data_IF_459963449065
#
_entry.id   IF_459963449065
#
_cell.length_a   1.000
_cell.length_b   1.000
_cell.length_c   1.000
_cell.angle_alpha   90.00
_cell.angle_beta   90.00
_cell.angle_gamma   90.00
#
_symmetry.space_group_name_H-M   'P 1'
#
loop_
_entity.id
_entity.type
_entity.pdbx_description
1 polymer ?
#
# COMPACT_ATOMS: atom_id res chain seq x y z
N UNK A 1 22.91 -79.89 -33.19
CA UNK A 1 24.26 -80.61 -31.54
C UNK A 1 23.03 -80.35 -30.61
N UNK A 2 21.73 -80.97 -30.91
CA UNK A 2 21.50 -81.81 -29.89
C UNK A 2 21.35 -81.01 -28.59
N UNK A 3 20.16 -81.10 -27.84
CA UNK A 3 19.37 -81.92 -27.52
C UNK A 3 18.07 -81.52 -26.28
N UNK A 4 16.91 -81.51 -26.78
CA UNK A 4 15.57 -82.41 -25.77
C UNK A 4 15.04 -81.39 -24.65
N UNK A 5 14.20 -81.48 -24.22
CA UNK A 5 12.79 -80.86 -24.45
C UNK A 5 11.47 -81.06 -23.24
N UNK A 6 10.47 -81.08 -23.86
CA UNK A 6 9.19 -81.16 -23.12
C UNK A 6 8.59 -80.51 -21.89
N UNK A 7 7.42 -80.08 -21.55
CA UNK A 7 5.67 -80.50 -21.01
C UNK A 7 5.06 -79.84 -21.34
N UNK A 8 4.15 -79.90 -21.59
CA UNK A 8 2.75 -79.29 -21.10
C UNK A 8 2.20 -78.18 -20.10
N UNK A 9 1.39 -77.53 -19.65
CA UNK A 9 0.51 -77.61 -18.71
C UNK A 9 -0.06 -76.34 -18.75
N UNK A 10 -1.57 -75.82 -19.24
CA UNK A 10 -2.31 -74.97 -18.73
C UNK A 10 -2.42 -74.35 -17.40
N UNK A 11 -2.36 -72.92 -17.18
CA UNK A 11 -2.85 -72.12 -16.27
C UNK A 11 -3.68 -70.98 -15.85
N UNK A 12 -4.95 -70.81 -15.89
CA UNK A 12 -6.13 -69.81 -15.73
C UNK A 12 -5.22 -68.70 -14.98
N UNK A 13 -5.10 -67.47 -15.35
CA UNK A 13 -5.11 -66.68 -14.91
C UNK A 13 -6.37 -65.83 -14.25
N UNK A 14 -6.63 -66.38 -12.92
CA UNK A 14 -7.34 -65.68 -12.34
C UNK A 14 -7.10 -63.80 -11.87
N UNK A 15 -7.83 -63.05 -12.44
CA UNK A 15 -8.32 -61.78 -11.93
C UNK A 15 -8.43 -61.62 -10.37
N UNK A 16 -7.51 -61.30 -9.17
CA UNK A 16 -7.92 -60.94 -7.83
C UNK A 16 -8.87 -59.33 -8.04
N UNK A 17 -9.25 -59.10 -7.94
CA UNK A 17 -9.58 -57.60 -7.64
C UNK A 17 -9.32 -57.75 -6.10
N UNK A 18 -8.50 -56.75 -6.00
CA UNK A 18 -8.82 -56.12 -4.63
C UNK A 18 -9.45 -54.90 -4.27
N UNK A 19 -10.67 -55.09 -3.84
CA UNK A 19 -11.13 -53.43 -2.95
C UNK A 19 -10.62 -52.73 -2.26
N UNK A 20 -9.97 -52.01 -2.75
CA UNK A 20 -9.38 -50.93 -1.57
C UNK A 20 -10.41 -49.99 -1.10
N UNK A 21 -10.86 -50.02 -0.06
CA UNK A 21 -11.61 -49.06 1.05
C UNK A 21 -10.92 -47.56 1.14
N UNK A 22 -11.34 -46.87 0.43
CA UNK A 22 -10.89 -45.52 0.20
C UNK A 22 -11.33 -44.64 1.56
N UNK A 23 -10.43 -44.81 2.41
CA UNK A 23 -10.82 -43.77 3.84
C UNK A 23 -10.38 -42.41 3.74
N UNK A 24 -11.39 -41.88 3.50
CA UNK A 24 -12.01 -40.65 3.32
C UNK A 24 -11.52 -39.58 4.65
N UNK A 25 -9.81 -39.08 4.61
CA UNK A 25 -9.75 -38.38 5.63
C UNK A 25 -9.49 -36.49 4.85
N UNK A 26 -11.08 -36.29 5.60
CA UNK A 26 -11.39 -34.54 5.50
C UNK A 26 -9.93 -34.14 6.46
N UNK A 27 -9.43 -33.65 6.09
CA UNK A 27 -8.41 -32.25 6.73
C UNK A 27 -9.14 -31.36 6.79
N UNK A 28 -9.58 -30.72 8.22
CA UNK A 28 -9.64 -29.91 9.07
C UNK A 28 -9.15 -28.61 7.93
N UNK A 29 -10.37 -28.16 7.19
CA UNK A 29 -9.98 -26.41 6.70
C UNK A 29 -9.57 -25.42 7.70
N UNK A 30 -8.40 -25.52 8.19
CA UNK A 30 -7.25 -24.33 8.82
C UNK A 30 -8.35 -23.31 8.65
N UNK A 31 -8.95 -22.54 9.32
CA UNK A 31 -9.66 -21.35 9.57
C UNK A 31 -8.85 -20.43 9.58
N UNK A 32 -8.37 -19.69 8.92
CA UNK A 32 -8.11 -18.24 8.54
C UNK A 32 -8.24 -17.52 9.44
N UNK A 33 -7.35 -17.14 10.30
CA UNK A 33 -7.35 -15.83 11.30
C UNK A 33 -8.24 -14.68 10.93
N UNK A 34 -9.24 -14.58 11.93
CA UNK A 34 -10.13 -13.16 11.55
C UNK A 34 -9.33 -12.02 10.43
N UNK A 35 -9.49 -11.24 9.61
CA UNK A 35 -8.82 -10.45 9.00
C UNK A 35 -8.75 -9.44 10.20
N UNK A 36 -7.99 -8.46 10.40
CA UNK A 36 -7.61 -7.35 11.24
C UNK A 36 -8.50 -6.43 10.52
N UNK A 37 -9.32 -5.28 11.46
CA UNK A 37 -10.35 -4.21 11.06
C UNK A 37 -9.04 -3.49 10.58
N UNK A 38 -9.75 -2.29 9.50
CA UNK A 38 -9.26 -1.16 9.16
C UNK A 38 -8.11 -0.36 9.38
N UNK A 39 -8.75 -0.05 11.05
CA UNK A 39 -8.21 0.63 12.07
C UNK A 39 -6.96 -0.59 12.59
N UNK A 40 -6.78 -1.60 12.84
CA UNK A 40 -5.42 -2.78 12.82
C UNK A 40 -4.63 -2.41 11.93
N UNK A 41 -5.15 -2.36 10.93
CA UNK A 41 -4.35 -2.47 9.47
C UNK A 41 -3.72 -1.29 9.49
N UNK A 42 -4.21 0.12 9.73
CA UNK A 42 -3.67 1.52 10.00
C UNK A 42 -2.98 1.53 10.97
N UNK A 43 -2.97 1.26 12.38
CA UNK A 43 -2.09 1.08 13.49
C UNK A 43 -0.83 0.53 13.31
N UNK A 44 -1.18 -0.72 12.27
CA UNK A 44 0.15 -1.75 11.86
C UNK A 44 1.30 -1.00 10.91
N UNK A 45 0.14 -0.42 9.85
CA UNK A 45 0.93 -0.05 8.86
C UNK A 45 2.27 1.14 9.34
N UNK A 46 1.15 2.11 9.90
CA UNK A 46 2.48 3.34 10.83
C UNK A 46 3.58 2.34 11.17
N UNK A 47 3.27 1.51 12.37
CA UNK A 47 4.77 0.55 13.59
C UNK A 47 5.39 -0.06 12.05
N UNK A 48 5.09 -0.68 11.17
CA UNK A 48 5.88 -1.04 10.41
C UNK A 48 6.56 -0.54 9.26
N UNK A 49 5.95 0.74 8.56
CA UNK A 49 6.71 1.65 8.16
C UNK A 49 7.89 2.64 9.01
N UNK A 50 7.33 2.48 9.97
CA UNK A 50 8.08 3.47 10.64
C UNK A 50 9.41 2.61 10.89
N UNK A 51 9.27 0.56 11.66
CA UNK A 51 10.48 -0.01 11.56
C UNK A 51 11.27 -0.12 10.49
N UNK A 52 10.66 -0.46 9.07
CA UNK A 52 11.22 -0.46 8.10
C UNK A 52 12.34 1.46 7.74
N UNK A 53 11.90 2.22 8.59
CA UNK A 53 12.48 3.31 8.09
C UNK A 53 12.27 4.01 7.25
N UNK A 54 10.88 3.72 6.69
CA UNK A 54 9.79 4.80 5.41
C UNK A 54 9.44 5.76 6.05
N UNK A 55 8.76 5.54 7.22
CA UNK A 55 7.97 7.13 7.89
C UNK A 55 9.09 7.72 8.95
N UNK A 56 9.83 8.22 9.12
CA UNK A 56 10.28 9.09 10.20
C UNK A 56 9.07 9.65 11.14
N UNK A 57 9.84 11.11 12.04
CA UNK A 57 8.38 11.44 12.75
C UNK A 57 7.55 12.93 12.48
N UNK A 58 7.57 12.84 11.38
CA UNK A 58 7.09 13.53 10.20
C UNK A 58 6.12 13.10 9.02
N UNK A 59 6.53 11.98 9.04
CA UNK A 59 6.02 10.93 8.10
C UNK A 59 4.53 10.40 8.10
N UNK A 60 3.74 9.91 7.47
CA UNK A 60 2.45 9.63 7.63
C UNK A 60 1.86 8.69 6.51
N UNK A 61 1.09 8.07 7.17
CA UNK A 61 -0.28 7.06 6.08
C UNK A 61 -1.39 7.30 6.30
N UNK A 62 -2.38 7.51 5.84
CA UNK A 62 -3.75 7.46 5.73
C UNK A 62 -4.10 6.37 4.96
N UNK A 63 -5.79 5.76 5.09
CA UNK A 63 -6.63 5.20 4.53
C UNK A 63 -8.00 5.89 4.18
N UNK A 64 -8.33 5.64 3.23
CA UNK A 64 -10.16 5.95 3.03
C UNK A 64 -10.77 5.02 3.52
N UNK A 65 -12.10 5.33 4.57
CA UNK A 65 -12.93 5.04 5.35
C UNK A 65 -13.50 4.07 4.39
N UNK A 66 -14.19 2.60 4.54
CA UNK A 66 -14.06 1.59 4.48
C UNK A 66 -16.30 2.29 5.00
N UNK A 67 -16.39 2.60 5.74
CA UNK A 67 -17.62 2.91 5.99
C UNK A 67 -18.54 4.18 5.25
N UNK A 68 -17.38 5.42 4.98
CA UNK A 68 -17.80 6.27 4.32
C UNK A 68 -16.41 6.92 3.18
N UNK A 69 -16.93 6.60 1.99
CA UNK A 69 -15.73 7.13 0.86
C UNK A 69 -15.17 8.42 0.56
N UNK A 70 -16.14 9.45 1.45
CA UNK A 70 -16.00 10.87 1.65
C UNK A 70 -14.87 11.32 2.60
N UNK A 71 -14.45 10.10 3.39
CA UNK A 71 -13.71 10.82 4.38
C UNK A 71 -12.38 9.58 4.43
N UNK A 72 -11.55 9.68 5.12
CA UNK A 72 -10.03 9.33 5.39
C UNK A 72 -9.93 8.73 6.93
N UNK A 73 -8.98 8.23 7.01
CA UNK A 73 -8.73 7.97 8.56
C UNK A 73 -6.69 8.03 8.46
N UNK A 74 -6.47 8.91 9.22
CA UNK A 74 -5.54 9.61 9.53
C UNK A 74 -4.96 9.38 10.78
N UNK A 75 -3.73 9.27 11.69
CA UNK A 75 -3.25 9.20 12.85
C UNK A 75 -3.16 11.13 13.46
N UNK A 76 -3.24 11.32 14.55
CA UNK A 76 -3.36 12.97 14.93
C UNK A 76 -1.22 12.68 14.97
N UNK A 77 -0.78 13.85 14.99
CA UNK A 77 0.13 14.29 14.84
C UNK A 77 0.93 13.77 16.14
N UNK A 78 1.80 12.41 15.82
CA UNK A 78 2.68 12.34 16.37
C UNK A 78 3.83 11.09 15.84
N UNK A 79 4.45 10.47 16.49
CA UNK A 79 5.12 9.37 15.98
C UNK A 79 4.69 8.82 15.43
N UNK A 80 4.86 7.63 14.04
CA UNK A 80 4.08 6.84 13.04
C UNK A 80 4.43 5.50 14.11
N UNK A 81 5.59 5.11 14.58
CA UNK A 81 5.65 3.90 15.50
C UNK A 81 5.28 3.25 16.76
N UNK A 82 4.57 4.92 17.39
CA UNK A 82 3.67 4.77 18.36
C UNK A 82 2.14 4.96 18.41
N UNK A 83 1.40 4.78 16.88
CA UNK A 83 0.20 5.37 16.79
C UNK A 83 -0.62 3.89 17.23
N UNK A 84 -1.46 4.23 18.19
CA UNK A 84 -2.94 3.37 18.07
C UNK A 84 -4.25 3.59 17.91
N UNK A 85 -4.87 2.47 18.18
CA UNK A 85 -5.85 2.87 17.72
C UNK A 85 -7.18 4.20 18.07
N UNK A 86 -6.51 4.70 19.03
CA UNK A 86 -6.84 5.90 20.00
C UNK A 86 -6.40 6.99 19.06
N UNK A 87 -5.79 7.30 18.52
CA UNK A 87 -4.99 7.96 17.90
C UNK A 87 -5.11 8.44 16.79
N UNK A 88 -6.22 7.42 15.88
CA UNK A 88 -6.88 7.49 14.45
C UNK A 88 -7.75 9.04 14.53
N UNK A 89 -7.57 9.68 13.78
CA UNK A 89 -8.84 10.89 13.62
C UNK A 89 -9.45 10.82 12.11
N UNK A 90 -10.71 11.02 12.10
CA UNK A 90 -11.90 10.84 10.93
C UNK A 90 -11.56 12.07 10.54
N UNK A 91 -11.01 12.27 8.81
CA UNK A 91 -11.27 13.64 8.15
C UNK A 91 -12.41 13.19 6.82
N UNK A 92 -12.78 14.55 6.37
CA UNK A 92 -13.53 14.74 5.42
C UNK A 92 -12.62 14.98 4.25
N UNK A 93 -12.69 14.91 2.73
CA UNK A 93 -11.98 15.24 1.29
C UNK A 93 -11.44 16.98 1.55
N UNK A 94 -12.05 17.68 2.25
CA UNK A 94 -11.46 18.68 2.51
C UNK A 94 -10.23 19.21 3.93
N UNK A 95 -10.16 17.81 4.59
CA UNK A 95 -9.26 17.48 5.22
C UNK A 95 -9.63 17.78 7.12
N UNK A 96 -10.89 18.79 6.98
CA UNK A 96 -11.07 18.77 8.48
C UNK A 96 -11.58 17.43 9.16
N UNK A 97 -11.09 18.01 10.43
CA UNK A 97 -11.47 16.90 11.12
C UNK A 97 -13.32 16.67 11.35
N UNK A 98 -13.67 15.68 11.63
CA UNK A 98 -14.85 14.98 11.83
C UNK A 98 -14.95 14.84 13.46
N UNK A 99 -15.76 15.52 14.01
CA UNK A 99 -15.42 15.54 15.42
C UNK A 99 -14.45 15.54 16.27
N UNK A 100 -13.34 15.76 15.60
CA UNK A 100 -12.24 15.55 16.24
C UNK A 100 -11.34 16.84 16.79
N UNK A 101 -11.06 17.39 17.72
CA UNK A 101 -10.50 18.52 18.31
C UNK A 101 -8.83 18.33 18.20
N UNK A 102 -8.44 17.33 18.60
CA UNK A 102 -6.57 16.82 18.61
C UNK A 102 -6.21 17.43 17.22
N UNK A 103 -4.77 18.31 17.44
CA UNK A 103 -4.15 18.43 16.52
C UNK A 103 -3.90 17.26 15.61
N UNK A 104 -4.10 17.11 14.08
CA UNK A 104 -3.56 16.37 13.19
C UNK A 104 -2.24 17.04 12.49
N UNK A 105 -1.54 16.41 11.69
CA UNK A 105 -0.69 16.36 10.98
C UNK A 105 -1.07 18.06 9.77
N UNK A 106 -0.13 19.12 9.55
CA UNK A 106 -0.35 19.94 8.69
C UNK A 106 -0.39 19.55 7.26
N UNK A 107 0.50 18.32 7.02
CA UNK A 107 -0.14 18.38 5.76
C UNK A 107 -1.36 16.99 5.43
N UNK A 108 -1.82 16.99 5.68
CA UNK A 108 -3.51 16.22 6.06
C UNK A 108 -3.69 16.40 4.38
N UNK A 109 -4.15 17.75 3.54
CA UNK A 109 -4.41 17.95 2.32
C UNK A 109 -3.60 17.26 1.84
N UNK A 110 -2.36 16.35 1.28
CA UNK A 110 -2.20 15.65 0.38
C UNK A 110 -3.42 14.60 0.33
N UNK A 111 -3.65 13.73 1.44
CA UNK A 111 -4.58 12.97 1.66
C UNK A 111 -5.95 13.42 1.00
N UNK A 112 -6.36 14.19 0.98
CA UNK A 112 -7.69 14.71 0.83
C UNK A 112 -7.79 15.18 -0.59
N UNK A 113 -7.07 15.78 -0.87
CA UNK A 113 -6.93 16.18 -2.31
C UNK A 113 -6.96 15.14 -2.93
N UNK A 114 -5.91 14.12 -2.82
CA UNK A 114 -5.54 12.49 -3.29
C UNK A 114 -7.13 11.98 -3.88
N UNK A 115 -7.29 11.62 -2.63
CA UNK A 115 -8.94 11.00 -2.05
C UNK A 115 -9.87 11.56 -3.27
N UNK A 116 -9.41 13.39 -3.15
CA UNK A 116 -10.77 13.73 -4.01
C UNK A 116 -10.68 13.36 -5.59
N UNK A 117 -9.42 13.66 -5.73
CA UNK A 117 -9.18 13.82 -6.92
C UNK A 117 -8.55 11.91 -7.47
N UNK A 118 -8.92 11.23 -6.79
CA UNK A 118 -8.73 9.47 -7.22
C UNK A 118 -9.95 9.11 -6.14
N UNK A 119 -10.71 8.89 -6.76
CA UNK A 119 -11.76 7.38 -6.00
C UNK A 119 -11.32 5.98 -6.18
N UNK A 120 -10.44 5.71 -6.74
CA UNK A 120 -9.59 4.31 -6.95
C UNK A 120 -8.58 4.41 -5.81
N UNK A 121 -8.35 5.40 -5.31
CA UNK A 121 -7.20 4.81 -4.32
C UNK A 121 -7.89 4.87 -3.01
N UNK A 122 -7.45 4.03 -2.42
CA UNK A 122 -7.45 3.74 -0.80
C UNK A 122 -6.45 3.91 0.37
N UNK A 123 -5.25 4.07 -0.07
CA UNK A 123 -4.50 4.65 0.73
C UNK A 123 -3.47 5.33 0.15
N UNK A 124 -3.23 6.26 0.94
CA UNK A 124 -1.77 7.25 0.62
C UNK A 124 -0.78 7.43 1.77
N UNK A 125 0.92 7.38 1.45
CA UNK A 125 1.57 7.35 2.31
C UNK A 125 2.42 8.84 1.63
N UNK A 126 2.56 9.50 2.76
CA UNK A 126 3.46 10.67 2.77
C UNK A 126 5.34 10.28 3.40
N UNK A 127 6.44 10.12 2.79
CA UNK A 127 7.48 9.94 3.40
C UNK A 127 8.40 10.81 3.42
N UNK A 128 9.65 10.28 3.64
CA UNK A 128 11.18 11.05 3.67
C UNK A 128 12.43 10.48 3.05
N UNK A 129 12.04 10.38 1.79
CA UNK A 129 12.88 9.05 1.41
C UNK A 129 14.21 10.75 0.75
N UNK A 130 15.40 10.76 1.76
CA UNK A 130 16.22 11.69 1.58
C UNK A 130 17.40 11.11 -0.16
N UNK A 131 17.02 9.86 -0.04
CA UNK A 131 17.64 9.14 -1.75
C UNK A 131 16.74 10.10 -2.89
N UNK A 132 15.79 10.26 -2.60
CA UNK A 132 14.73 10.60 -4.07
C UNK A 132 14.84 12.37 -4.09
N UNK A 133 15.66 12.70 -3.06
CA UNK A 133 15.29 14.30 -3.21
C UNK A 133 16.23 14.89 -4.44
N UNK A 134 17.45 14.24 -4.78
CA UNK A 134 18.40 14.96 -5.69
C UNK A 134 17.65 14.72 -6.93
N UNK A 135 16.43 13.88 -7.40
CA UNK A 135 15.94 13.64 -8.65
C UNK A 135 15.03 14.62 -8.97
N UNK A 136 14.70 15.33 -7.32
CA UNK A 136 13.41 16.75 -7.32
C UNK A 136 13.83 17.70 -8.09
N UNK A 137 15.18 17.99 -7.97
CA UNK A 137 16.36 19.23 -8.15
C UNK A 137 16.91 19.39 -9.54
N UNK A 138 17.69 17.86 -9.84
CA UNK A 138 18.23 17.87 -10.63
C UNK A 138 17.97 18.05 -12.23
N UNK A 139 18.61 17.77 -13.01
CA UNK A 139 17.55 17.09 -14.42
C UNK A 139 17.86 15.68 -14.62
N UNK A 140 18.24 14.92 -13.87
CA UNK A 140 17.73 13.57 -13.97
C UNK A 140 16.39 13.48 -13.01
N UNK A 141 15.99 12.18 -13.43
CA UNK A 141 14.79 11.81 -13.41
C UNK A 141 14.53 10.69 -12.93
N UNK A 142 13.44 10.32 -12.02
CA UNK A 142 13.68 8.70 -10.89
C UNK A 142 12.71 8.47 -12.28
N UNK A 143 13.27 6.27 -12.61
CA UNK A 143 12.86 5.52 -12.79
C UNK A 143 13.19 4.38 -12.92
N UNK A 144 12.09 3.68 -13.43
CA UNK A 144 12.37 2.17 -12.93
C UNK A 144 13.68 1.41 -13.70
N UNK A 145 14.20 1.16 -12.54
CA UNK A 145 16.04 0.18 -13.42
C UNK A 145 16.08 -1.25 -12.52
N UNK A 146 15.20 -1.39 -11.68
CA UNK A 146 14.83 -2.75 -11.47
C UNK A 146 13.40 -3.40 -11.79
N UNK A 147 13.32 -4.57 -11.77
CA UNK A 147 11.91 -5.19 -11.83
C UNK A 147 11.28 -5.31 -10.73
N UNK A 148 11.40 -4.86 -9.66
CA UNK A 148 10.88 -4.46 -8.66
C UNK A 148 10.03 -2.93 -8.57
N UNK A 149 11.16 -1.93 -9.40
CA UNK A 149 10.55 -0.92 -9.35
C UNK A 149 9.25 -0.86 -10.73
N UNK A 150 8.62 -1.59 -10.95
CA UNK A 150 7.80 -1.84 -12.39
C UNK A 150 6.26 -1.12 -12.04
N UNK A 151 6.46 -0.68 -10.84
CA UNK A 151 5.07 0.22 -10.20
C UNK A 151 5.14 1.56 -10.58
N UNK A 152 6.75 2.00 -10.59
CA UNK A 152 6.74 3.24 -11.32
C UNK A 152 6.83 3.60 -12.37
N UNK A 153 6.26 4.81 -12.59
CA UNK A 153 6.04 5.36 -14.71
C UNK A 153 7.52 5.53 -14.66
N UNK A 154 7.33 5.50 -16.35
CA UNK A 154 8.67 5.85 -16.90
C UNK A 154 9.50 7.37 -16.71
N UNK A 155 8.66 8.34 -15.84
CA UNK A 155 9.22 9.45 -15.61
C UNK A 155 8.21 9.64 -14.26
N UNK A 156 8.83 9.59 -12.83
CA UNK A 156 8.10 10.30 -11.65
C UNK A 156 7.77 11.37 -11.70
N UNK A 157 6.19 12.10 -12.12
CA UNK A 157 6.12 13.64 -11.71
C UNK A 157 6.84 14.34 -10.67
N UNK A 158 7.23 15.55 -10.65
CA UNK A 158 7.48 16.63 -9.69
C UNK A 158 5.98 17.58 -9.82
N UNK A 159 6.13 17.86 -8.51
CA UNK A 159 5.02 18.73 -7.91
C UNK A 159 6.31 19.82 -7.65
N UNK A 160 6.06 21.68 -8.23
CA UNK A 160 6.48 22.53 -8.44
C UNK A 160 5.41 23.19 -7.06
N UNK A 161 5.73 23.43 -5.73
CA UNK A 161 4.94 24.45 -5.18
C UNK A 161 4.99 25.69 -5.37
N UNK A 162 6.16 26.22 -6.34
CA UNK A 162 5.88 28.02 -6.50
C UNK A 162 5.13 28.15 -7.75
N UNK A 163 4.63 27.10 -8.44
CA UNK A 163 3.58 27.25 -9.53
C UNK A 163 2.08 27.31 -8.94
N UNK A 164 2.22 26.94 -7.92
CA UNK A 164 1.01 26.97 -7.15
C UNK A 164 0.56 28.06 -5.65
N UNK A 165 2.01 28.21 -4.74
CA UNK A 165 2.22 28.94 -3.66
C UNK A 165 2.94 30.15 -3.76
N UNK A 166 4.01 30.16 -4.95
CA UNK A 166 4.56 31.46 -4.96
C UNK A 166 5.76 30.61 -4.08
N UNK A 167 6.39 31.66 -2.89
CA UNK A 167 7.45 31.59 -2.29
C UNK A 167 6.78 30.97 -0.82
N UNK A 168 7.08 29.52 -0.52
CA UNK A 168 6.59 29.12 0.77
C UNK A 168 7.67 28.64 1.53
N UNK A 169 7.03 27.85 2.78
CA UNK A 169 8.08 27.06 3.40
C UNK A 169 7.70 25.72 2.80
N UNK A 170 7.39 25.13 1.94
CA UNK A 170 7.73 23.92 0.81
C UNK A 170 6.70 23.12 1.11
N UNK A 171 5.67 23.72 2.11
CA UNK A 171 4.80 22.45 2.71
C UNK A 171 3.78 22.78 2.13
N UNK A 172 2.67 21.31 2.00
CA UNK A 172 1.38 21.34 1.60
C UNK A 172 0.16 21.12 2.48
N UNK A 173 0.04 22.46 2.92
CA UNK A 173 -0.51 23.19 4.31
C UNK A 173 -2.23 23.72 4.02
N UNK A 174 -2.86 23.64 2.25
CA UNK A 174 -3.92 23.79 2.49
C UNK A 174 -4.21 23.49 1.05
N UNK A 175 -5.88 22.96 1.32
CA UNK A 175 -6.71 21.99 -0.32
C UNK A 175 -5.92 22.99 -1.51
N UNK A 176 -6.22 24.36 -1.84
CA UNK A 176 -5.15 24.72 -2.84
C UNK A 176 -3.90 23.87 -3.25
N UNK A 177 -3.08 23.96 -2.38
CA UNK A 177 -1.80 23.02 -2.55
C UNK A 177 -1.78 21.73 -2.73
N UNK A 178 -2.85 21.08 -2.17
CA UNK A 178 -3.26 19.45 -2.19
C UNK A 178 -3.57 19.92 -3.17
N UNK A 179 -4.45 19.93 -3.83
CA UNK A 179 -5.76 19.89 -5.18
C UNK A 179 -3.93 19.99 -6.37
N UNK A 180 -3.63 20.97 -6.41
CA UNK A 180 -2.00 21.18 -7.15
C UNK A 180 -1.53 20.26 -7.19
N UNK A 181 -1.26 19.89 -6.30
CA UNK A 181 -0.27 17.79 -5.81
C UNK A 181 -0.64 16.81 -6.29
N UNK A 182 -2.12 16.89 -6.35
CA UNK A 182 -3.17 16.01 -7.13
C UNK A 182 -3.28 15.98 -8.09
N UNK A 183 -3.40 17.34 -8.52
CA UNK A 183 -3.42 17.52 -9.92
C UNK A 183 -2.43 16.87 -11.18
N UNK A 184 -1.40 17.45 -9.98
CA UNK A 184 0.28 16.62 -10.78
C UNK A 184 0.31 15.24 -10.85
N UNK A 185 0.02 14.23 -9.50
CA UNK A 185 0.32 13.24 -9.84
C UNK A 185 -0.53 12.43 -10.77
N UNK A 186 -1.69 12.98 -11.17
CA UNK A 186 -2.45 12.54 -12.39
C UNK A 186 -3.27 11.18 -11.65
N UNK A 187 -2.61 9.94 -12.97
CA UNK A 187 -3.12 8.66 -12.96
C UNK A 187 -1.77 7.94 -12.23
N UNK A 188 -0.92 8.22 -11.86
CA UNK A 188 0.69 7.72 -11.79
C UNK A 188 0.43 7.59 -9.72
N UNK A 189 0.98 6.46 -9.41
CA UNK A 189 1.18 6.01 -8.06
C UNK A 189 2.40 6.81 -7.03
N UNK A 190 2.56 7.26 -7.69
CA UNK A 190 3.98 8.16 -7.09
C UNK A 190 3.90 9.70 -7.60
N UNK A 191 4.35 10.89 -6.85
CA UNK A 191 4.79 12.09 -6.90
C UNK A 191 5.90 12.51 -6.47
N UNK A 192 6.59 13.19 -6.47
CA UNK A 192 7.71 13.55 -5.97
C UNK A 192 7.82 15.00 -5.82
N UNK A 193 8.11 15.89 -3.87
CA UNK A 193 7.99 17.27 -3.90
C UNK A 193 9.09 18.11 -4.18
N UNK A 194 9.25 18.77 -5.44
CA UNK A 194 10.72 19.48 -5.02
C UNK A 194 11.36 20.25 -4.03
N UNK A 195 12.72 20.01 -4.05
CA UNK A 195 13.30 20.18 -2.31
C UNK A 195 12.68 20.41 -1.37
N UNK A 196 12.01 19.27 -1.12
CA UNK A 196 10.99 18.91 -0.22
C UNK A 196 11.05 17.20 -0.14
N UNK A 197 10.04 16.79 -0.20
CA UNK A 197 9.66 15.03 0.29
C UNK A 197 8.99 14.21 -1.27
N UNK A 198 8.27 13.04 -0.92
CA UNK A 198 7.83 12.13 -1.80
C UNK A 198 6.43 11.53 -1.11
N UNK A 199 5.30 11.51 -1.75
CA UNK A 199 3.77 10.83 -1.87
C UNK A 199 3.63 9.80 -2.58
N UNK A 200 2.93 8.72 -2.10
CA UNK A 200 2.83 7.58 -2.72
C UNK A 200 1.08 7.33 -2.69
N UNK A 201 0.46 7.08 -3.76
CA UNK A 201 -0.69 6.35 -3.35
C UNK A 201 -1.39 4.85 -4.04
N UNK A 202 -1.87 4.42 -3.37
CA UNK A 202 -2.42 2.86 -3.94
C UNK A 202 -3.48 2.62 -4.06
N UNK A 203 -4.22 1.97 -4.49
CA UNK A 203 -5.42 0.85 -4.40
C UNK A 203 -5.01 -0.32 -3.38
N UNK A 204 -5.97 -0.66 -2.57
CA UNK A 204 -5.67 -1.98 -1.56
C UNK A 204 -6.62 -2.59 -2.45
N UNK A 205 -5.87 -4.43 -2.46
CA UNK A 205 -6.33 -5.57 -3.31
C UNK A 205 -6.76 -6.24 -2.05
#
# INVERSE_FOLDING_TARGET
MSTRGCVIGCGMLMLLTSSALAQNSSTPAGGAAPRPSQLEELVLANQILSNEGVLDAYGHVSVRDERNPNQFLLARAIAAGSVTAADIITYDLDSNPVGDKRPGFSERFIHGQIYKARPDVTSVVHFHAADVIPFTVSAARLRPMIHMAGFLPPVTPIFEIRTFGGLTDMLVRSNELGKGLADTLGDKPVVLLRGHRAAGAAPTH
#
